data_IF_988991269222
#
_entry.id   IF_988991269222
#
_cell.length_a   1.000
_cell.length_b   1.000
_cell.length_c   1.000
_cell.angle_alpha   90.00
_cell.angle_beta   90.00
_cell.angle_gamma   90.00
#
_symmetry.space_group_name_H-M   'P 1'
#
loop_
_entity.id
_entity.type
_entity.pdbx_description
1 polymer ?
#
# COMPACT_ATOMS: atom_id res chain seq x y z
N UNK A 1 -16.51 -4.35 0.55
CA UNK A 1 -15.84 -5.29 -0.17
C UNK A 1 -16.73 -6.48 1.01
N UNK A 2 -16.51 -6.43 1.72
CA UNK A 2 -17.79 -8.03 2.51
C UNK A 2 -18.79 -8.47 1.68
N UNK A 3 -20.08 -7.02 1.21
CA UNK A 3 -20.71 -7.33 0.08
C UNK A 3 -20.54 -7.74 -0.84
N UNK A 4 -19.45 -7.82 -1.18
CA UNK A 4 -18.86 -8.01 -2.95
C UNK A 4 -18.34 -9.37 -2.78
N UNK A 5 -18.18 -10.26 -1.92
CA UNK A 5 -17.31 -11.37 -1.81
C UNK A 5 -18.34 -12.17 -1.13
N UNK A 6 -19.53 -11.82 -0.51
CA UNK A 6 -20.47 -12.43 -0.44
C UNK A 6 -21.51 -12.52 -1.88
N UNK A 7 -21.52 -11.31 -2.77
CA UNK A 7 -22.27 -11.51 -4.34
C UNK A 7 -21.29 -12.38 -5.00
N UNK A 8 -19.85 -12.97 -4.72
CA UNK A 8 -19.06 -12.71 -6.29
C UNK A 8 -19.37 -14.03 -6.57
N UNK A 9 -20.42 -15.21 -6.10
CA UNK A 9 -20.70 -16.66 -6.55
C UNK A 9 -19.37 -17.70 -6.13
N UNK A 10 -18.51 -17.04 -6.66
CA UNK A 10 -16.86 -18.09 -5.66
C UNK A 10 -16.11 -17.88 -4.47
N UNK A 11 -15.79 -18.43 -4.09
CA UNK A 11 -15.14 -18.49 -2.86
C UNK A 11 -13.96 -17.64 -2.81
N UNK A 12 -14.37 -16.70 -1.67
CA UNK A 12 -13.43 -15.53 -1.08
C UNK A 12 -13.21 -15.58 -0.16
N UNK A 13 -11.28 -14.82 0.23
CA UNK A 13 -11.19 -15.09 1.33
C UNK A 13 -10.68 -13.51 1.89
N UNK A 14 -12.28 -13.48 2.83
CA UNK A 14 -11.94 -11.98 3.09
C UNK A 14 -10.81 -11.98 4.64
N UNK A 15 -9.73 -10.97 4.05
CA UNK A 15 -8.93 -10.70 5.64
C UNK A 15 -8.97 -9.42 6.37
N UNK A 16 -9.41 -9.74 7.55
CA UNK A 16 -9.54 -7.88 8.40
C UNK A 16 -8.22 -8.19 9.23
N UNK A 17 -8.46 -6.88 9.78
CA UNK A 17 -7.20 -6.81 10.39
C UNK A 17 -7.75 -5.82 11.89
N UNK A 18 -7.54 -6.91 12.85
CA UNK A 18 -7.81 -6.54 14.36
C UNK A 18 -7.60 -4.99 14.57
N UNK A 19 -6.46 -4.79 14.40
CA UNK A 19 -6.41 -3.14 15.02
C UNK A 19 -6.98 -2.42 14.06
N UNK A 20 -8.20 -1.93 13.05
CA UNK A 20 -8.78 -1.34 12.47
C UNK A 20 -10.06 -1.31 12.69
N UNK A 21 -10.70 -2.44 13.65
CA UNK A 21 -12.14 -2.73 14.11
C UNK A 21 -12.66 -1.52 15.28
N UNK A 22 -11.62 -0.89 16.05
CA UNK A 22 -11.96 -0.06 16.68
C UNK A 22 -11.88 1.52 15.82
N UNK A 23 -11.78 1.53 14.58
CA UNK A 23 -11.39 2.71 13.78
C UNK A 23 -12.94 3.08 13.24
N UNK A 24 -13.45 4.24 13.38
CA UNK A 24 -14.32 4.74 13.13
C UNK A 24 -14.00 5.97 11.99
N UNK A 25 -14.96 5.93 10.91
CA UNK A 25 -15.23 6.68 9.57
C UNK A 25 -16.25 6.77 8.69
N UNK A 26 -16.67 7.48 7.75
CA UNK A 26 -17.62 7.92 7.22
C UNK A 26 -17.98 6.32 6.26
N UNK A 27 -19.37 5.49 6.70
CA UNK A 27 -19.97 4.51 5.95
C UNK A 27 -20.77 4.62 4.56
N UNK A 28 -20.43 4.43 3.53
CA UNK A 28 -21.29 4.90 2.52
C UNK A 28 -22.44 3.64 2.25
N UNK A 29 -23.53 3.74 2.44
CA UNK A 29 -24.48 2.48 2.07
C UNK A 29 -25.02 2.31 0.63
N UNK A 30 -24.84 1.68 0.02
CA UNK A 30 -25.29 1.34 -1.36
C UNK A 30 -24.49 1.31 -2.47
N UNK A 31 -22.93 1.78 -2.29
CA UNK A 31 -22.39 1.80 -3.00
C UNK A 31 -21.71 0.59 -3.59
N UNK A 32 -21.87 -0.41 -4.50
CA UNK A 32 -21.05 -1.22 -5.06
C UNK A 32 -19.66 -1.24 -5.13
N UNK A 33 -19.24 -1.96 -4.64
CA UNK A 33 -17.21 -2.17 -4.40
C UNK A 33 -17.12 -3.43 -4.98
N UNK A 34 -16.13 -3.34 -6.47
CA UNK A 34 -15.65 -4.12 -6.83
C UNK A 34 -14.61 -4.99 -6.46
N UNK A 35 -14.60 -6.02 -6.80
CA UNK A 35 -13.33 -6.74 -6.38
C UNK A 35 -11.96 -6.58 -7.37
N UNK A 36 -11.06 -6.58 -7.04
CA UNK A 36 -9.60 -6.14 -8.14
C UNK A 36 -9.38 -5.02 -8.23
N UNK A 37 -10.12 -3.98 -7.52
CA UNK A 37 -10.30 -3.05 -8.04
C UNK A 37 -9.71 -1.97 -6.72
N UNK A 38 -8.34 -1.10 -6.96
CA UNK A 38 -7.94 -0.58 -5.94
C UNK A 38 -8.70 0.92 -5.99
N UNK A 39 -8.14 1.56 -4.60
CA UNK A 39 -8.87 2.95 -4.61
C UNK A 39 -7.21 4.08 -4.46
N UNK A 40 -7.35 5.15 -4.68
CA UNK A 40 -6.77 6.13 -3.88
C UNK A 40 -6.86 6.43 -3.07
N UNK A 41 -5.75 6.24 -1.91
CA UNK A 41 -6.00 6.71 -0.46
C UNK A 41 -5.98 7.76 -0.12
N UNK A 42 -4.83 8.31 -1.10
CA UNK A 42 -4.41 9.92 -0.85
C UNK A 42 -3.53 9.78 -2.23
N UNK A 43 -3.78 11.44 -2.98
CA UNK A 43 -3.07 11.99 -3.60
C UNK A 43 -3.18 13.86 -3.35
N UNK A 44 -1.63 13.88 -3.54
CA UNK A 44 -1.32 15.20 -3.10
C UNK A 44 -1.78 16.05 -3.71
N UNK A 45 -1.91 17.52 -3.56
CA UNK A 45 -2.91 18.46 -4.24
C UNK A 45 -2.12 19.11 -5.30
N UNK A 46 -0.85 18.48 -5.84
CA UNK A 46 -0.50 18.89 -7.19
C UNK A 46 -0.90 17.94 -8.31
N UNK A 47 -0.67 18.31 -9.25
CA UNK A 47 -0.57 17.51 -10.65
C UNK A 47 0.83 16.65 -10.46
N UNK A 48 1.96 17.07 -9.65
CA UNK A 48 2.68 16.22 -9.52
C UNK A 48 2.79 15.13 -9.07
N UNK A 49 3.27 13.65 -9.59
CA UNK A 49 3.42 12.52 -8.66
C UNK A 49 4.64 11.89 -8.96
N UNK A 50 5.48 12.26 -7.44
CA UNK A 50 7.00 11.92 -7.87
C UNK A 50 7.34 10.19 -7.30
N UNK A 51 5.97 9.74 -6.47
CA UNK A 51 6.46 8.62 -6.05
C UNK A 51 4.70 7.85 -6.36
N UNK A 52 4.65 6.48 -6.79
CA UNK A 52 3.25 5.59 -6.57
C UNK A 52 3.70 5.33 -5.40
N UNK A 53 2.93 5.10 -3.85
CA UNK A 53 3.12 4.05 -3.17
C UNK A 53 2.13 3.43 -3.01
N UNK A 54 1.92 1.41 -3.28
CA UNK A 54 0.36 0.81 -3.02
C UNK A 54 1.27 0.31 -2.34
N UNK A 55 -0.68 -0.15 -1.07
CA UNK A 55 -0.41 -0.88 0.35
C UNK A 55 -1.96 -1.04 0.25
N UNK A 56 -2.20 -2.33 1.21
CA UNK A 56 -3.60 -2.52 1.64
C UNK A 56 -3.35 -3.09 2.94
N UNK A 57 -4.41 -2.93 3.59
CA UNK A 57 -5.27 -3.11 4.69
C UNK A 57 -4.50 -2.09 5.84
N UNK A 58 -3.98 -2.32 7.37
CA UNK A 58 -4.03 -0.82 8.10
C UNK A 58 -2.57 -0.56 7.74
N UNK A 59 -1.73 -1.12 6.61
CA UNK A 59 -0.21 -0.17 6.26
C UNK A 59 -0.78 0.86 5.66
N UNK A 60 -2.21 0.74 4.71
CA UNK A 60 -2.72 2.13 4.03
C UNK A 60 -2.43 3.42 4.91
N UNK A 61 -2.76 3.29 6.21
CA UNK A 61 -2.99 4.38 7.03
C UNK A 61 -1.50 4.91 7.45
N UNK A 62 -0.37 4.37 7.42
CA UNK A 62 0.62 4.62 7.31
C UNK A 62 1.05 4.69 6.31
N UNK A 63 0.98 4.50 5.03
CA UNK A 63 1.58 5.25 3.89
C UNK A 63 0.79 7.03 3.71
N UNK A 64 -0.34 6.89 4.36
CA UNK A 64 -1.34 8.24 4.26
C UNK A 64 -0.25 9.02 5.19
N UNK A 65 -0.09 8.51 6.51
CA UNK A 65 0.72 9.33 7.09
C UNK A 65 2.27 9.79 6.08
N UNK A 66 2.82 8.95 5.99
CA UNK A 66 3.96 8.89 5.61
C UNK A 66 3.93 10.29 4.07
N UNK A 67 3.01 9.92 3.35
CA UNK A 67 3.04 10.74 2.41
C UNK A 67 2.10 12.51 2.62
N UNK A 68 1.90 12.48 3.72
CA UNK A 68 1.49 14.04 4.14
C UNK A 68 2.87 14.72 5.56
N UNK A 69 3.48 13.62 5.02
CA UNK A 69 5.30 14.08 5.78
C UNK A 69 6.09 14.44 4.61
N UNK A 70 5.78 13.64 3.68
CA UNK A 70 6.70 14.12 2.40
C UNK A 70 6.48 15.07 1.69
N UNK A 71 5.17 15.75 1.86
CA UNK A 71 4.44 17.23 0.85
C UNK A 71 5.06 18.25 1.84
N UNK A 72 5.59 18.06 2.82
CA UNK A 72 6.85 19.46 3.51
C UNK A 72 8.09 18.79 3.39
N UNK A 73 8.44 18.03 2.42
CA UNK A 73 10.05 17.75 1.66
C UNK A 73 9.56 18.16 0.03
N UNK A 74 8.86 18.28 -0.51
CA UNK A 74 8.20 19.06 -1.80
C UNK A 74 8.19 17.32 -2.20
N UNK A 75 7.99 16.66 -1.99
CA UNK A 75 7.69 15.15 -2.51
C UNK A 75 6.06 15.04 -2.15
N UNK A 76 6.00 14.70 -3.72
CA UNK A 76 4.51 14.23 -3.78
C UNK A 76 4.19 12.99 -4.11
N UNK A 77 3.60 12.15 -3.31
CA UNK A 77 3.14 10.97 -3.08
C UNK A 77 1.81 10.67 -3.51
N UNK A 78 1.49 9.24 -4.79
CA UNK A 78 0.41 8.76 -4.71
C UNK A 78 0.21 7.63 -4.28
N UNK A 79 -0.91 7.84 -2.96
CA UNK A 79 -1.32 6.38 -2.02
C UNK A 79 -2.49 5.52 -2.97
N UNK A 80 -1.66 4.34 -3.18
CA UNK A 80 -3.15 3.30 -3.63
C UNK A 80 -3.23 2.13 -2.45
N UNK A 81 -4.51 1.70 -1.99
CA UNK A 81 -4.78 0.79 -1.35
C UNK A 81 -5.19 0.25 -2.39
N UNK A 82 -5.08 -1.43 -2.53
CA UNK A 82 -5.51 -2.11 -3.29
C UNK A 82 -6.84 -2.95 -3.10
N UNK A 83 -6.87 -3.13 -2.03
CA UNK A 83 -8.43 -3.48 -1.22
C UNK A 83 -8.41 -4.96 -1.58
N UNK A 84 -7.84 -5.35 -2.70
CA UNK A 84 -8.03 -6.81 -3.31
C UNK A 84 -6.45 -7.68 -3.31
N UNK A 85 -5.92 -8.93 -3.24
CA UNK A 85 -4.72 -9.00 -2.99
C UNK A 85 -4.38 -9.69 -4.42
N UNK A 86 -5.71 -10.38 -4.80
CA UNK A 86 -5.85 -11.42 -5.72
C UNK A 86 -7.27 -11.56 -6.29
N UNK A 87 -7.51 -11.08 -7.38
CA UNK A 87 -6.96 -10.62 -8.47
C UNK A 87 -7.10 -8.79 -7.79
N UNK A 88 -5.35 -8.61 -8.24
CA UNK A 88 -5.09 -6.89 -7.97
C UNK A 88 -5.14 -6.19 -8.82
N UNK A 89 -6.07 -4.84 -9.04
CA UNK A 89 -5.63 -4.03 -9.64
C UNK A 89 -4.29 -3.58 -10.37
N UNK A 90 -3.75 -4.36 -11.45
CA UNK A 90 -2.43 -4.30 -12.14
C UNK A 90 -2.91 -3.14 -12.66
N UNK A 91 -3.79 -2.98 -13.70
CA UNK A 91 -3.79 -1.72 -14.50
C UNK A 91 -3.84 -0.04 -13.79
N UNK A 92 -4.37 0.02 -12.82
CA UNK A 92 -4.21 0.97 -12.02
C UNK A 92 -2.95 1.31 -11.36
N UNK A 93 -1.93 0.14 -10.80
CA UNK A 93 -0.37 0.32 -10.31
C UNK A 93 0.54 1.14 -11.57
N UNK A 94 0.18 -0.30 -12.80
CA UNK A 94 1.23 0.34 -13.85
C UNK A 94 0.68 1.72 -14.33
N UNK A 95 -0.23 2.59 -14.63
CA UNK A 95 -0.56 3.38 -15.19
C UNK A 95 -0.22 4.76 -14.14
N UNK A 96 -0.25 4.31 -12.69
CA UNK A 96 0.28 5.14 -11.99
C UNK A 96 1.77 5.27 -11.80
N UNK A 97 2.74 4.23 -11.92
CA UNK A 97 4.17 3.88 -11.76
C UNK A 97 4.87 4.54 -12.87
N UNK A 98 3.70 4.18 -13.97
CA UNK A 98 4.61 4.63 -15.16
C UNK A 98 4.33 6.33 -15.24
N UNK A 99 3.53 7.07 -14.79
CA UNK A 99 3.54 8.69 -14.35
C UNK A 99 4.33 9.01 -13.85
N UNK A 100 4.74 8.74 -12.30
CA UNK A 100 5.73 8.91 -11.29
C UNK A 100 7.16 7.94 -11.19
N UNK A 101 6.97 7.24 -12.59
CA UNK A 101 8.96 6.88 -12.01
C UNK A 101 8.91 5.92 -11.62
N UNK A 102 8.84 6.24 -10.30
CA UNK A 102 8.71 5.49 -9.12
C UNK A 102 7.83 4.57 -8.19
N UNK A 103 8.08 3.59 -7.91
CA UNK A 103 6.94 2.73 -7.28
C UNK A 103 7.64 1.93 -6.05
N UNK A 104 7.05 2.39 -4.46
CA UNK A 104 7.05 1.93 -3.46
C UNK A 104 6.13 1.21 -3.16
N UNK A 105 6.62 -0.24 -2.96
CA UNK A 105 5.32 -1.31 -2.40
C UNK A 105 5.84 -1.41 -0.98
N UNK A 106 4.57 -1.20 -0.08
CA UNK A 106 5.01 -0.97 1.49
C UNK A 106 3.67 -1.90 1.78
N UNK A 107 4.07 -3.14 3.01
CA UNK A 107 2.90 -3.69 3.69
C UNK A 107 3.74 -4.86 4.92
N UNK A 108 2.79 -4.69 5.52
CA UNK A 108 2.94 -5.20 6.88
C UNK A 108 3.57 -6.85 7.11
N UNK A 109 3.28 -7.25 6.28
CA UNK A 109 4.36 -8.85 6.20
C UNK A 109 5.24 -8.67 6.30
N UNK A 110 6.75 -9.94 6.02
CA UNK A 110 7.77 -10.45 6.27
C UNK A 110 8.03 -10.01 4.51
N UNK A 111 8.66 -8.87 4.43
CA UNK A 111 9.42 -8.17 3.00
C UNK A 111 9.82 -9.61 1.84
N UNK A 112 10.52 -10.57 2.36
CA UNK A 112 11.31 -11.68 1.97
C UNK A 112 9.77 -12.51 1.20
N UNK A 113 9.67 -12.92 -0.17
CA UNK A 113 8.53 -14.06 -0.34
C UNK A 113 6.82 -13.31 -0.03
N UNK A 114 7.08 -12.25 0.43
CA UNK A 114 5.62 -11.14 0.41
C UNK A 114 5.04 -10.87 -0.83
N UNK A 115 3.68 -10.95 -0.96
CA UNK A 115 2.86 -10.30 -2.16
C UNK A 115 3.44 -9.06 -2.75
N UNK A 116 4.15 -8.18 -2.40
CA UNK A 116 5.27 -7.29 -2.27
C UNK A 116 6.11 -7.55 -3.47
N UNK A 117 6.38 -8.40 -3.24
CA UNK A 117 7.24 -8.99 -4.63
C UNK A 117 6.41 -9.35 -5.95
N UNK A 118 5.00 -10.05 -5.97
CA UNK A 118 4.02 -9.90 -7.00
C UNK A 118 4.27 -8.67 -8.07
N UNK A 119 3.73 -7.40 -6.64
CA UNK A 119 3.62 -6.58 -7.73
C UNK A 119 5.00 -5.63 -8.22
N UNK A 120 5.79 -5.71 -7.58
CA UNK A 120 7.49 -5.22 -7.70
C UNK A 120 8.20 -6.09 -9.32
N UNK A 121 7.78 -7.24 -9.36
CA UNK A 121 8.57 -7.85 -10.23
C UNK A 121 7.19 -7.72 -11.71
N UNK A 122 5.88 -7.61 -11.39
CA UNK A 122 4.99 -7.12 -12.43
C UNK A 122 5.36 -5.95 -12.79
N UNK A 123 5.58 -4.90 -12.08
CA UNK A 123 5.43 -3.62 -12.31
C UNK A 123 7.14 -3.15 -13.18
N UNK A 124 8.23 -4.09 -13.08
CA UNK A 124 9.71 -3.97 -13.46
C UNK A 124 9.35 -4.92 -15.04
N UNK A 125 8.31 -5.88 -14.97
CA UNK A 125 8.47 -6.18 -16.47
C UNK A 125 7.78 -5.41 -17.12
N UNK A 126 7.27 -4.36 -17.38
CA UNK A 126 6.13 -3.71 -17.89
C UNK A 126 6.27 -2.14 -17.93
N UNK A 127 6.75 -1.53 -16.72
CA UNK A 127 7.71 -0.30 -17.21
C UNK A 127 8.96 0.16 -16.50
N UNK A 128 9.27 1.16 -16.93
CA UNK A 128 10.77 1.35 -16.52
C UNK A 128 10.74 2.10 -14.75
N UNK A 129 9.75 2.43 -14.04
CA UNK A 129 9.58 3.00 -13.11
C UNK A 129 10.81 1.98 -12.13
N UNK A 130 11.62 3.07 -11.31
CA UNK A 130 11.64 2.63 -10.27
C UNK A 130 11.17 1.99 -9.10
N UNK A 131 11.50 0.44 -9.00
CA UNK A 131 11.00 -0.37 -8.03
C UNK A 131 12.02 -0.20 -6.95
N UNK A 132 11.07 -0.11 -5.62
CA UNK A 132 11.83 -0.61 -4.09
C UNK A 132 10.10 -1.24 -3.25
N UNK A 133 10.87 -1.86 -1.91
CA UNK A 133 9.95 -2.64 -1.49
C UNK A 133 10.13 -2.59 0.04
N UNK A 134 9.27 -2.07 0.32
CA UNK A 134 9.34 -2.12 2.38
C UNK A 134 8.11 -2.73 2.74
N UNK A 135 8.59 -4.13 3.96
CA UNK A 135 7.91 -5.27 4.45
C UNK A 135 8.93 -5.23 5.77
N UNK A 136 7.84 -6.16 6.96
CA UNK A 136 8.45 -6.17 7.72
C UNK A 136 10.08 -7.11 7.96
N UNK A 137 10.70 -7.07 8.87
CA UNK A 137 12.06 -7.67 8.88
C UNK A 137 11.58 -9.13 9.05
N UNK A 138 12.76 -10.17 8.38
CA UNK A 138 12.40 -11.42 8.59
C UNK A 138 12.74 -12.05 9.99
N UNK A 139 11.87 -11.32 11.00
CA UNK A 139 12.14 -12.04 12.62
C UNK A 139 10.68 -12.31 12.80
N UNK A 140 10.49 -13.36 14.38
CA UNK A 140 9.45 -13.38 14.80
C UNK A 140 8.49 -12.12 15.21
N UNK A 141 7.57 -11.70 15.41
CA UNK A 141 6.96 -11.16 16.03
C UNK A 141 7.23 -10.60 17.90
N UNK A 142 7.93 -9.80 18.29
CA UNK A 142 8.12 -10.46 19.54
C UNK A 142 7.22 -10.05 20.73
N UNK A 143 6.72 -10.68 21.74
CA UNK A 143 5.73 -10.13 23.13
C UNK A 143 5.89 -9.03 23.50
N UNK A 144 7.41 -8.39 24.10
CA UNK A 144 7.39 -6.84 24.65
C UNK A 144 7.25 -6.01 23.71
N UNK A 145 6.60 -4.73 23.84
CA UNK A 145 6.21 -4.13 22.72
C UNK A 145 7.26 -3.36 22.29
N UNK A 146 8.75 -3.04 22.58
CA UNK A 146 9.97 -3.01 22.15
C UNK A 146 10.12 -3.79 21.10
N UNK A 147 10.06 -4.94 21.24
CA UNK A 147 10.31 -5.70 20.34
C UNK A 147 9.39 -6.41 18.99
N UNK A 148 8.23 -6.38 19.57
CA UNK A 148 7.13 -5.95 18.63
C UNK A 148 7.22 -4.86 17.96
N UNK A 149 7.64 -3.53 17.91
CA UNK A 149 8.32 -2.47 17.57
C UNK A 149 8.94 -2.45 16.15
N UNK A 150 10.26 -3.67 16.68
CA UNK A 150 10.99 -3.75 15.49
C UNK A 150 10.40 -4.59 14.48
N UNK A 151 9.58 -5.47 14.41
CA UNK A 151 8.76 -6.27 13.44
C UNK A 151 7.76 -4.82 12.56
N UNK A 152 7.16 -3.97 13.17
CA UNK A 152 6.70 -3.02 12.09
C UNK A 152 7.14 -2.21 11.13
N UNK A 153 6.43 -1.86 10.78
CA UNK A 153 6.35 -0.63 9.29
C UNK A 153 5.85 0.39 9.77
N UNK A 154 6.85 1.84 9.83
CA UNK A 154 6.11 3.00 11.01
C UNK A 154 6.32 3.87 9.72
N UNK A 155 5.06 5.28 9.60
CA UNK A 155 5.36 6.02 8.44
C UNK A 155 6.99 6.53 8.36
N UNK A 156 7.48 6.59 9.55
CA UNK A 156 8.88 7.90 9.45
C UNK A 156 9.40 7.15 8.57
N UNK A 157 9.79 5.64 9.09
CA UNK A 157 10.71 4.50 7.71
C UNK A 157 9.94 4.70 6.24
N UNK A 158 8.37 4.41 5.62
CA UNK A 158 8.24 4.74 4.75
C UNK A 158 8.20 6.19 4.01
N UNK A 159 8.46 6.93 4.89
CA UNK A 159 9.02 8.19 4.38
C UNK A 159 10.45 8.20 4.00
N UNK A 160 11.24 7.87 4.52
CA UNK A 160 12.65 8.07 4.20
C UNK A 160 12.54 6.75 3.30
N UNK A 161 12.17 5.46 2.91
CA UNK A 161 12.27 4.67 2.23
C UNK A 161 11.73 5.27 0.55
N UNK A 162 10.90 6.36 0.64
CA UNK A 162 10.60 7.05 -0.59
C UNK A 162 11.08 8.11 -1.12
N UNK A 163 11.56 8.84 -0.33
CA UNK A 163 12.82 10.01 -0.09
C UNK A 163 14.10 8.93 -0.92
N UNK A 164 14.39 8.08 -0.11
CA UNK A 164 15.81 7.45 -0.84
C UNK A 164 15.66 7.01 -2.24
N UNK A 165 14.53 6.38 -2.45
CA UNK A 165 14.11 6.21 -3.87
C UNK A 165 14.17 6.94 -5.01
N UNK A 166 13.93 8.18 -4.92
CA UNK A 166 13.67 9.25 -5.32
C UNK A 166 15.59 10.01 -5.57
N UNK A 167 16.18 9.35 -4.75
CA UNK A 167 17.89 10.13 -5.05
C UNK A 167 18.37 9.21 -5.62
N UNK A 168 18.64 8.09 -5.99
CA UNK A 168 19.41 7.06 -6.49
C UNK A 168 18.76 7.45 -8.41
#
# INVERSE_FOLDING_TARGET
>A
MLHAALASGDPVVYMEHKELWGMQGEVRHGEPVELGRARTAFAGSSNCNDVTIVSWSKQVHACVAAAKELVAQGIHAEVFDLRTIWPWDREAVLQSASRSRHLLVVHEAVQAAGFGAEVAATVAEHTDARVARLGAPRIPVGYANTLETESRVSAAQIAQAAARLLKR
#
